data_IF_592409891214
#
_entry.id   IF_592409891214
#
_cell.length_a   1.000
_cell.length_b   1.000
_cell.length_c   1.000
_cell.angle_alpha   90.00
_cell.angle_beta   90.00
_cell.angle_gamma   90.00
#
_symmetry.space_group_name_H-M   'P 1'
#
loop_
_entity.id
_entity.type
_entity.pdbx_description
1 polymer ?
#
# COMPACT_ATOMS: atom_id res chain seq x y z
N UNK A 1 -32.46 -0.63 34.18
CA UNK A 1 -31.69 -1.64 33.42
C UNK A 1 -30.63 -1.00 32.40
N UNK A 2 -29.36 -1.22 33.10
CA UNK A 2 -28.16 -0.83 32.43
C UNK A 2 -27.34 -1.70 31.06
N UNK A 3 -27.40 -1.12 29.99
CA UNK A 3 -26.91 -1.56 28.80
C UNK A 3 -25.73 -1.19 28.86
N UNK A 4 -24.53 -2.10 29.42
CA UNK A 4 -23.25 -1.56 29.67
C UNK A 4 -22.74 -2.24 27.56
N UNK A 5 -22.45 -1.22 27.32
CA UNK A 5 -21.63 -1.61 25.71
C UNK A 5 -20.59 -3.06 26.01
N UNK A 6 -20.24 -3.84 25.43
CA UNK A 6 -19.00 -4.97 25.52
C UNK A 6 -17.65 -3.84 25.39
N UNK A 7 -17.06 -3.99 26.66
CA UNK A 7 -15.87 -3.25 26.64
C UNK A 7 -14.86 -4.18 25.92
N UNK A 8 -13.97 -2.82 25.12
CA UNK A 8 -13.25 -2.93 23.84
C UNK A 8 -12.02 -4.44 24.46
N UNK A 9 -12.29 -5.28 23.81
CA UNK A 9 -11.42 -6.54 24.36
C UNK A 9 -9.82 -6.02 24.51
N UNK A 10 -9.16 -6.27 25.79
CA UNK A 10 -7.82 -5.73 25.87
C UNK A 10 -7.04 -6.25 24.84
N UNK A 11 -6.13 -5.96 24.43
CA UNK A 11 -4.70 -6.80 23.82
C UNK A 11 -4.48 -8.34 24.45
N UNK A 12 -4.01 -9.60 24.27
CA UNK A 12 -3.46 -10.86 24.87
C UNK A 12 -2.44 -9.95 24.86
N UNK A 13 -2.11 -10.36 26.71
CA UNK A 13 -1.07 -10.57 27.24
C UNK A 13 0.04 -11.72 27.24
N UNK A 14 0.91 -11.13 25.99
CA UNK A 14 1.37 -12.24 25.80
C UNK A 14 2.48 -11.48 24.85
N UNK A 15 2.56 -10.73 25.57
CA UNK A 15 4.38 -9.79 25.51
C UNK A 15 4.89 -9.75 26.58
N UNK A 16 5.76 -11.01 26.40
CA UNK A 16 6.83 -11.55 27.21
C UNK A 16 8.10 -10.27 27.13
N UNK A 17 8.00 -9.63 28.17
CA UNK A 17 8.97 -8.45 28.52
C UNK A 17 10.51 -9.53 28.29
N UNK A 18 10.57 -9.29 26.83
CA UNK A 18 12.17 -9.20 26.68
C UNK A 18 13.01 -8.09 26.70
N UNK A 19 13.99 -8.27 27.73
CA UNK A 19 14.94 -7.26 28.09
C UNK A 19 15.39 -6.35 27.20
N UNK A 20 15.03 -5.48 26.61
CA UNK A 20 15.52 -5.38 25.32
C UNK A 20 16.62 -4.51 25.55
N UNK A 21 17.88 -4.77 25.75
CA UNK A 21 19.32 -4.19 25.25
C UNK A 21 19.25 -4.13 23.86
N UNK A 22 18.85 -3.22 23.28
CA UNK A 22 19.07 -2.99 21.78
C UNK A 22 18.05 -2.71 21.27
N UNK A 23 18.02 -1.68 20.09
CA UNK A 23 16.92 -1.70 18.68
C UNK A 23 16.14 -2.84 18.64
N UNK A 24 14.61 -2.78 18.27
CA UNK A 24 13.47 -3.22 17.64
C UNK A 24 13.05 -2.92 16.99
N UNK A 25 12.28 -3.72 16.07
CA UNK A 25 11.55 -3.47 15.10
C UNK A 25 10.07 -4.40 14.98
N UNK A 26 9.35 -4.16 14.50
CA UNK A 26 8.06 -4.37 14.12
C UNK A 26 7.46 -4.87 12.80
N UNK A 27 7.58 -6.27 12.43
CA UNK A 27 7.48 -6.49 10.96
C UNK A 27 5.66 -7.10 10.86
N UNK A 28 5.29 -6.07 9.31
CA UNK A 28 4.04 -6.15 8.97
C UNK A 28 4.23 -6.84 7.66
N UNK A 29 3.82 -7.58 7.62
CA UNK A 29 3.94 -8.18 6.13
C UNK A 29 2.36 -7.01 5.76
N UNK A 30 2.93 -6.90 4.34
CA UNK A 30 1.97 -6.44 3.46
C UNK A 30 1.59 -7.72 2.02
N UNK A 31 0.84 -8.39 1.61
CA UNK A 31 1.01 -9.51 1.52
C UNK A 31 -0.50 -9.97 0.60
N UNK A 32 -0.40 -10.04 -0.65
CA UNK A 32 -1.78 -9.72 -1.31
C UNK A 32 -2.73 -8.70 -1.30
N UNK A 33 -3.93 -8.86 -1.71
CA UNK A 33 -4.41 -7.72 -2.24
C UNK A 33 -4.95 -6.19 -1.17
N UNK A 34 -4.02 -4.86 -2.13
CA UNK A 34 -4.65 -3.88 -1.29
C UNK A 34 -6.18 -3.64 -1.15
N UNK A 35 -6.45 -3.25 0.14
CA UNK A 35 -7.72 -3.01 0.00
C UNK A 35 -8.71 -4.12 0.81
N UNK A 36 -7.94 -5.71 0.33
CA UNK A 36 -8.74 -6.87 1.11
C UNK A 36 -7.59 -7.30 1.79
N UNK A 37 -6.85 -7.87 1.63
CA UNK A 37 -5.77 -8.87 2.61
C UNK A 37 -4.78 -7.89 3.59
N UNK A 38 -4.65 -6.38 2.57
CA UNK A 38 -3.54 -5.19 3.30
C UNK A 38 -4.52 -4.26 3.26
N UNK A 39 -4.53 -3.98 4.45
CA UNK A 39 -5.72 -2.68 5.29
C UNK A 39 -5.01 -1.60 6.19
N UNK A 40 -5.47 -0.71 5.48
CA UNK A 40 -4.68 0.57 6.28
C UNK A 40 -5.15 0.50 8.06
N UNK A 41 -6.14 0.18 8.05
CA UNK A 41 -6.45 -0.11 9.93
C UNK A 41 -5.54 -1.09 10.42
N UNK A 42 -4.84 -1.66 10.05
CA UNK A 42 -4.06 -3.15 10.16
C UNK A 42 -2.85 -2.14 10.83
N UNK A 43 -2.37 -1.28 9.79
CA UNK A 43 -1.25 0.08 9.77
C UNK A 43 -1.32 0.77 11.12
N UNK A 44 -2.86 1.19 11.37
CA UNK A 44 -3.14 2.07 12.31
C UNK A 44 -2.91 1.85 13.88
N UNK A 45 -3.63 -0.14 13.49
CA UNK A 45 -3.18 -0.96 15.20
C UNK A 45 -1.44 -0.73 15.35
N UNK A 46 -1.13 -1.33 13.95
CA UNK A 46 0.90 -1.45 14.31
C UNK A 46 1.46 0.06 15.09
N UNK A 47 0.96 1.25 14.15
CA UNK A 47 1.57 2.47 14.38
C UNK A 47 1.45 2.70 16.07
N UNK A 48 -0.07 2.55 16.31
CA UNK A 48 -0.64 2.47 17.90
C UNK A 48 0.30 1.74 18.84
N UNK A 49 0.44 0.78 18.37
CA UNK A 49 1.32 -0.37 19.33
C UNK A 49 2.51 -0.23 19.11
N UNK A 50 3.55 0.13 18.07
CA UNK A 50 4.75 0.75 18.54
C UNK A 50 4.68 2.15 18.81
N UNK A 51 4.09 2.75 19.12
CA UNK A 51 4.42 4.22 20.07
C UNK A 51 4.22 3.72 21.87
N UNK A 52 3.06 3.01 21.87
CA UNK A 52 2.79 2.23 23.21
C UNK A 52 4.05 1.56 23.87
N UNK A 53 4.60 0.85 22.65
CA UNK A 53 5.46 -0.40 23.58
C UNK A 53 7.32 0.55 22.95
N UNK A 54 7.13 1.94 22.66
CA UNK A 54 8.49 2.13 22.49
C UNK A 54 9.43 1.65 21.37
N UNK A 55 8.71 1.05 20.51
CA UNK A 55 9.50 0.93 19.15
C UNK A 55 9.48 1.62 18.16
N UNK A 56 10.72 1.93 17.52
CA UNK A 56 10.85 2.93 16.81
C UNK A 56 11.06 2.74 15.53
N UNK A 57 11.14 0.97 14.59
CA UNK A 57 11.42 0.82 13.47
C UNK A 57 10.27 -0.38 13.15
N UNK A 58 9.63 0.23 12.17
CA UNK A 58 8.60 -1.07 11.33
C UNK A 58 9.11 -1.47 9.67
N UNK A 59 9.16 -2.53 9.85
CA UNK A 59 9.58 -3.32 8.44
C UNK A 59 8.25 -3.31 7.58
N UNK A 60 8.07 -3.04 6.59
CA UNK A 60 7.09 -3.21 5.70
C UNK A 60 7.69 -4.53 4.69
N UNK A 61 6.84 -5.77 5.23
CA UNK A 61 7.72 -7.11 3.97
C UNK A 61 6.62 -6.52 2.59
N UNK A 62 6.42 -5.87 1.62
CA UNK A 62 5.85 -5.87 0.59
C UNK A 62 5.80 -7.24 -0.39
N UNK A 63 4.92 -7.75 -0.53
CA UNK A 63 4.70 -8.88 -1.41
C UNK A 63 2.99 -9.07 -1.89
N UNK A 64 3.00 -8.04 -2.94
CA UNK A 64 1.71 -7.90 -3.25
C UNK A 64 1.11 -6.66 -4.81
N UNK A 65 0.32 -7.59 -5.23
CA UNK A 65 0.05 -7.28 -6.52
C UNK A 65 -0.47 -6.21 -6.95
N UNK A 66 -0.74 -5.10 -6.03
CA UNK A 66 -1.24 -3.85 -5.91
C UNK A 66 -3.42 -4.22 -5.28
N UNK A 67 -3.85 -3.33 -5.74
CA UNK A 67 -5.40 -3.24 -5.16
C UNK A 67 -6.15 -1.68 -5.47
N UNK A 68 -7.21 -1.51 -4.53
CA UNK A 68 -8.01 -0.26 -4.43
C UNK A 68 -6.51 0.55 -4.42
N UNK A 69 -6.25 1.73 -5.36
CA UNK A 69 -5.42 2.97 -5.04
C UNK A 69 -5.82 3.90 -3.83
N UNK A 70 -7.28 3.99 -3.69
CA UNK A 70 -7.74 5.16 -2.44
C UNK A 70 -7.11 4.27 -1.00
N UNK A 71 -7.33 2.97 -1.07
CA UNK A 71 -6.60 2.35 0.23
C UNK A 71 -5.24 2.28 0.32
N UNK A 72 -4.20 1.77 -0.68
CA UNK A 72 -3.00 2.56 -0.84
C UNK A 72 -2.33 3.80 -0.32
N UNK A 73 -3.52 4.82 -1.18
CA UNK A 73 -3.45 5.99 -0.30
C UNK A 73 -3.66 6.52 0.44
N UNK A 74 -4.52 5.99 1.54
CA UNK A 74 -5.06 5.92 3.14
C UNK A 74 -3.18 5.57 3.56
N UNK A 75 -2.98 4.36 3.14
CA UNK A 75 -1.65 4.14 4.00
C UNK A 75 -0.75 4.46 3.77
N UNK A 76 -0.10 5.15 2.51
CA UNK A 76 0.41 6.27 2.43
C UNK A 76 0.31 7.88 3.58
N UNK A 77 -0.87 8.05 3.31
CA UNK A 77 -1.21 9.34 4.36
C UNK A 77 -0.99 8.81 5.85
N UNK A 78 -1.48 7.56 6.05
CA UNK A 78 -0.78 7.36 7.81
C UNK A 78 0.63 7.20 8.09
N UNK A 79 1.10 6.61 7.27
CA UNK A 79 2.96 6.62 7.53
C UNK A 79 3.43 8.19 7.17
N UNK A 80 2.88 8.60 6.41
CA UNK A 80 3.39 10.48 6.11
C UNK A 80 3.44 10.84 7.70
N UNK A 81 1.80 11.00 8.33
CA UNK A 81 1.36 11.44 9.31
C UNK A 81 2.33 10.82 10.47
N UNK A 82 2.54 9.50 10.59
CA UNK A 82 3.25 8.77 11.80
C UNK A 82 5.02 9.24 11.79
N UNK A 83 5.60 9.47 10.68
CA UNK A 83 7.22 9.93 9.84
C UNK A 83 7.73 10.23 11.00
N UNK A 84 7.21 11.30 12.00
CA UNK A 84 8.12 11.67 13.08
C UNK A 84 8.54 10.77 14.00
N UNK A 85 7.44 10.17 14.53
CA UNK A 85 7.39 9.16 15.34
C UNK A 85 8.27 7.80 15.44
N UNK A 86 8.16 7.26 13.99
CA UNK A 86 8.46 5.86 13.27
C UNK A 86 9.54 5.69 12.48
N UNK A 87 10.24 5.22 12.03
CA UNK A 87 10.89 5.07 10.73
C UNK A 87 10.01 3.34 10.54
N UNK A 88 9.83 4.01 8.82
CA UNK A 88 9.41 2.48 8.03
C UNK A 88 10.84 2.66 7.08
N UNK A 89 10.30 1.15 6.85
CA UNK A 89 11.44 0.56 6.03
C UNK A 89 10.69 -0.54 5.30
N UNK A 90 10.89 -0.39 4.04
CA UNK A 90 10.53 -1.35 3.02
C UNK A 90 11.33 -2.48 2.41
N UNK A 91 10.96 -3.54 2.65
CA UNK A 91 11.30 -4.92 2.62
C UNK A 91 10.96 -5.12 0.89
N UNK A 92 10.98 -4.90 -0.23
CA UNK A 92 10.14 -5.37 -1.20
C UNK A 92 10.43 -6.85 -1.84
N UNK A 93 9.49 -7.76 -1.76
CA UNK A 93 9.72 -8.71 -2.54
C UNK A 93 8.73 -8.77 -4.07
N UNK A 94 7.63 -8.21 -3.76
CA UNK A 94 6.69 -7.79 -4.88
C UNK A 94 6.27 -6.39 -4.57
N UNK A 95 6.25 -5.21 -5.15
CA UNK A 95 5.32 -3.78 -4.72
C UNK A 95 4.77 -3.63 -6.09
N UNK A 96 3.78 -4.15 -6.53
CA UNK A 96 2.79 -3.53 -8.24
C UNK A 96 1.62 -2.78 -7.47
N UNK A 97 1.24 -2.22 -8.61
CA UNK A 97 0.17 -1.05 -8.39
C UNK A 97 0.17 -0.26 -7.63
N UNK A 98 -1.16 -0.51 -6.25
CA UNK A 98 -1.25 0.59 -5.40
C UNK A 98 -0.19 -0.01 -4.37
N UNK A 99 0.62 -1.20 -4.14
CA UNK A 99 1.37 -0.97 -3.18
C UNK A 99 3.20 -0.81 -3.62
N UNK A 100 2.96 0.17 -4.57
CA UNK A 100 3.88 0.82 -4.90
C UNK A 100 3.96 2.27 -3.54
N UNK A 101 2.86 2.43 -3.36
CA UNK A 101 2.66 3.49 -2.36
C UNK A 101 3.23 3.38 -1.01
N UNK A 102 2.93 2.58 -0.10
CA UNK A 102 3.71 2.14 0.82
C UNK A 102 5.24 2.02 0.85
N UNK A 103 5.65 1.35 -0.51
CA UNK A 103 7.34 1.25 -0.45
C UNK A 103 7.87 2.85 -0.79
N UNK A 104 7.54 3.63 -1.81
CA UNK A 104 7.60 4.97 -2.17
C UNK A 104 7.45 5.94 -0.59
N UNK A 105 6.60 5.71 0.07
CA UNK A 105 5.96 6.55 1.45
C UNK A 105 7.26 5.65 2.59
N UNK A 106 8.10 5.06 2.40
CA UNK A 106 9.10 4.47 3.54
C UNK A 106 10.25 5.47 3.31
N UNK A 107 11.03 4.78 4.64
CA UNK A 107 12.74 5.99 4.71
C UNK A 107 13.17 5.87 3.81
N UNK A 108 13.24 3.92 3.69
CA UNK A 108 14.47 3.43 3.24
C UNK A 108 13.63 2.42 2.60
N UNK A 109 14.27 1.87 0.88
CA UNK A 109 13.74 0.59 0.10
C UNK A 109 14.93 -0.46 -0.08
N UNK A 110 14.32 -1.48 0.19
CA UNK A 110 15.20 -2.73 0.17
C UNK A 110 14.85 -4.02 -0.53
N UNK A 111 14.86 -4.22 -1.44
CA UNK A 111 14.69 -5.31 -2.48
C UNK A 111 15.30 -6.56 -2.78
N UNK A 112 14.70 -7.50 -2.57
CA UNK A 112 15.45 -9.17 -2.37
C UNK A 112 15.65 -9.12 -3.97
N UNK A 113 16.38 -10.18 -4.21
CA UNK A 113 17.52 -10.05 -5.48
C UNK A 113 16.14 -10.35 -6.53
N UNK A 114 15.11 -11.19 -6.46
CA UNK A 114 13.95 -10.63 -7.81
C UNK A 114 12.52 -9.96 -7.52
N UNK A 115 12.75 -9.07 -6.66
CA UNK A 115 11.88 -8.00 -6.30
C UNK A 115 11.72 -7.22 -8.05
N UNK A 116 10.68 -6.91 -7.74
CA UNK A 116 10.33 -5.70 -8.70
C UNK A 116 8.98 -4.39 -7.72
N UNK A 117 8.93 -3.54 -8.58
CA UNK A 117 8.48 -2.18 -8.39
C UNK A 117 8.17 -2.00 -9.53
N UNK A 118 6.37 -1.30 -9.52
CA UNK A 118 5.83 -0.54 -10.63
C UNK A 118 4.57 -0.50 -11.09
N UNK A 119 4.36 -0.55 -11.84
CA UNK A 119 2.93 -0.61 -12.60
C UNK A 119 1.88 -0.24 -11.94
N UNK A 120 1.83 1.10 -11.64
CA UNK A 120 1.19 1.82 -10.82
C UNK A 120 -0.06 2.51 -11.67
N UNK A 121 -0.90 2.07 -12.67
CA UNK A 121 -1.52 2.52 -13.88
C UNK A 121 -3.26 2.46 -12.62
N UNK A 122 -4.10 3.59 -12.45
CA UNK A 122 -5.28 3.06 -12.07
C UNK A 122 -6.46 3.36 -13.09
N UNK A 123 -7.08 2.05 -12.69
CA UNK A 123 -8.02 2.16 -13.75
C UNK A 123 -9.55 2.18 -13.45
N UNK A 124 -10.21 2.87 -13.82
CA UNK A 124 -11.69 2.96 -13.30
C UNK A 124 -12.84 2.11 -14.06
N UNK A 125 -13.37 1.03 -13.61
CA UNK A 125 -14.13 0.31 -13.90
C UNK A 125 -15.74 0.91 -14.27
N UNK A 126 -16.04 1.05 -15.38
CA UNK A 126 -16.95 1.60 -15.96
C UNK A 126 -18.47 0.25 -16.27
N UNK A 127 -19.42 0.73 -15.44
CA UNK A 127 -20.19 -0.52 -15.40
C UNK A 127 -21.24 -0.81 -16.34
N UNK A 128 -21.02 0.31 -17.21
CA UNK A 128 -22.26 0.50 -18.14
C UNK A 128 -21.53 -0.12 -19.65
N UNK A 129 -20.10 -0.58 -19.74
CA UNK A 129 -19.46 -1.04 -20.60
C UNK A 129 -18.36 -2.35 -20.07
N UNK A 130 -18.58 -2.43 -19.06
CA UNK A 130 -18.32 -3.44 -18.84
C UNK A 130 -16.34 -3.83 -18.96
N UNK A 131 -15.84 -2.32 -19.27
CA UNK A 131 -14.63 -2.24 -19.37
C UNK A 131 -13.78 -1.43 -18.27
N UNK A 132 -12.34 -1.77 -18.52
CA UNK A 132 -11.62 -1.09 -17.42
C UNK A 132 -11.28 0.21 -18.40
N UNK A 133 -11.30 1.30 -17.73
CA UNK A 133 -11.12 2.77 -18.52
C UNK A 133 -10.05 3.81 -17.58
N UNK A 134 -8.71 3.94 -18.71
CA UNK A 134 -7.58 5.32 -17.87
C UNK A 134 -8.78 6.63 -18.05
N UNK A 135 -8.61 7.17 -17.07
CA UNK A 135 -8.82 8.40 -17.27
C UNK A 135 -7.76 9.48 -16.98
N UNK A 136 -7.08 9.96 -18.17
CA UNK A 136 -5.93 10.89 -18.24
C UNK A 136 -5.65 11.76 -16.88
N UNK A 137 -6.68 12.76 -16.91
CA UNK A 137 -6.87 14.26 -15.88
C UNK A 137 -6.73 12.61 -14.54
N UNK A 138 -7.12 11.74 -14.01
CA UNK A 138 -6.88 11.24 -12.56
C UNK A 138 -6.00 10.38 -12.59
N UNK A 139 -5.47 9.92 -13.90
CA UNK A 139 -3.85 9.21 -13.75
C UNK A 139 -2.69 10.65 -13.51
N UNK A 140 -2.80 11.88 -14.12
CA UNK A 140 -2.47 13.12 -13.95
C UNK A 140 -2.00 13.55 -13.01
N UNK A 141 -3.16 13.63 -11.99
CA UNK A 141 -3.53 13.73 -10.60
C UNK A 141 -2.52 13.09 -9.68
N UNK A 142 -2.79 11.40 -10.14
CA UNK A 142 -2.14 10.47 -9.30
C UNK A 142 -0.46 10.33 -9.18
N UNK A 143 -0.28 10.59 -10.77
CA UNK A 143 1.43 10.66 -10.82
C UNK A 143 1.91 11.95 -9.59
N UNK A 144 0.98 12.36 -10.20
CA UNK A 144 1.81 14.27 -8.88
C UNK A 144 1.60 13.86 -7.57
N UNK A 145 0.51 12.95 -7.21
CA UNK A 145 0.41 12.62 -5.54
C UNK A 145 1.79 11.45 -5.17
N UNK A 146 1.93 10.55 -6.41
CA UNK A 146 2.58 9.72 -5.69
C UNK A 146 4.13 10.17 -5.93
N UNK A 147 4.63 11.12 -6.99
CA UNK A 147 5.80 11.60 -7.36
C UNK A 147 5.92 12.60 -6.12
N UNK A 148 5.56 13.45 -5.64
CA UNK A 148 5.48 14.19 -4.26
C UNK A 148 5.51 13.24 -2.97
N UNK A 149 4.94 12.22 -3.02
CA UNK A 149 5.35 11.16 -1.82
C UNK A 149 6.63 10.67 -2.14
N UNK A 150 7.20 10.33 -3.16
CA UNK A 150 8.54 9.72 -3.61
C UNK A 150 8.72 10.59 -3.28
N UNK A 151 9.45 12.28 -3.24
CA UNK A 151 9.96 12.77 -3.34
C UNK A 151 10.31 13.63 -2.16
N UNK A 152 9.39 13.53 -1.49
CA UNK A 152 9.34 13.72 0.18
C UNK A 152 10.07 12.36 0.92
N UNK A 153 10.41 11.68 0.32
CA UNK A 153 11.11 10.55 1.00
C UNK A 153 12.65 10.30 0.39
N UNK A 154 12.88 11.30 -0.51
CA UNK A 154 14.19 11.63 -1.37
C UNK A 154 14.75 10.38 -2.61
N UNK A 155 13.32 9.86 -2.91
CA UNK A 155 13.16 9.45 -3.70
C UNK A 155 12.92 10.00 -5.54
N UNK A 156 13.41 10.08 -6.51
CA UNK A 156 12.92 10.64 -8.14
C UNK A 156 11.50 10.39 -7.97
N UNK A 157 11.11 11.54 -8.36
CA UNK A 157 9.42 11.66 -8.61
C UNK A 157 9.36 11.21 -10.23
N UNK A 158 10.49 11.52 -11.04
CA UNK A 158 10.25 11.33 -12.80
C UNK A 158 9.76 9.78 -12.85
N UNK A 159 10.70 8.74 -12.02
CA UNK A 159 10.51 7.07 -11.91
C UNK A 159 8.93 6.94 -11.18
N UNK A 160 8.75 7.70 -10.80
CA UNK A 160 7.43 7.25 -9.75
C UNK A 160 6.28 7.73 -11.26
N UNK A 161 6.40 8.69 -11.81
CA UNK A 161 5.69 9.48 -13.01
C UNK A 161 5.70 8.36 -14.12
N UNK A 162 6.76 7.54 -14.42
CA UNK A 162 6.62 6.52 -15.04
C UNK A 162 5.83 5.26 -14.80
N UNK A 163 5.89 5.02 -13.69
CA UNK A 163 5.24 4.14 -13.41
C UNK A 163 3.44 3.47 -13.38
N UNK A 164 3.56 5.51 -13.16
CA UNK A 164 2.03 5.45 -13.34
C UNK A 164 1.38 6.31 -14.65
N UNK A 165 2.24 6.84 -15.20
CA UNK A 165 1.69 7.62 -16.76
C UNK A 165 2.71 6.40 -17.79
N UNK A 166 1.38 5.80 -18.57
CA UNK A 166 1.99 4.92 -19.66
C UNK A 166 2.54 5.93 -20.69
N UNK A 167 3.38 5.56 -21.82
CA UNK A 167 4.34 6.12 -22.04
C UNK A 167 4.96 7.42 -22.09
N UNK A 168 5.36 7.49 -20.73
CA UNK A 168 6.43 8.86 -20.35
C UNK A 168 7.70 7.66 -20.14
N UNK A 169 8.54 8.86 -21.02
CA UNK A 169 9.98 8.35 -21.53
C UNK A 169 10.90 8.70 -20.34
N UNK A 170 11.79 7.67 -19.84
CA UNK A 170 12.61 7.93 -18.60
C UNK A 170 14.17 8.41 -19.21
N UNK A 171 14.69 8.39 -18.50
CA UNK A 171 16.34 8.63 -19.18
C UNK A 171 17.09 8.98 -17.89
N UNK A 172 18.58 8.16 -17.86
CA UNK A 172 19.26 7.60 -17.00
C UNK A 172 20.68 8.63 -17.31
N UNK A 173 21.59 9.13 -16.91
CA UNK A 173 23.28 9.48 -17.28
C UNK A 173 23.82 9.92 -15.91
N UNK A 174 25.10 9.81 -16.07
CA UNK A 174 26.13 9.99 -14.83
C UNK A 174 26.82 11.68 -15.08
N UNK A 175 26.65 12.00 -13.67
CA UNK A 175 27.00 13.47 -14.15
C UNK A 175 28.60 13.31 -14.08
N UNK A 176 29.54 14.65 -14.50
CA UNK A 176 30.95 14.80 -14.20
C UNK A 176 31.29 14.12 -12.74
N UNK A 177 30.54 14.30 -11.43
CA UNK A 177 31.12 13.32 -10.76
C UNK A 177 30.65 12.68 -10.13
N UNK A 178 29.60 12.14 -10.78
CA UNK A 178 29.69 10.32 -10.65
C UNK A 178 28.40 10.04 -10.19
N UNK A 179 27.37 11.05 -10.49
CA UNK A 179 25.97 11.11 -9.89
C UNK A 179 25.39 10.42 -10.55
N UNK A 180 24.29 9.45 -10.58
CA UNK A 180 22.98 9.13 -11.66
C UNK A 180 22.11 10.00 -11.07
N UNK A 181 21.95 11.02 -12.68
CA UNK A 181 20.19 11.62 -12.49
C UNK A 181 19.61 10.65 -13.36
N UNK A 182 18.30 11.14 -12.68
CA UNK A 182 17.37 10.07 -13.58
C UNK A 182 16.51 11.09 -13.97
N UNK A 183 15.83 11.37 -14.88
CA UNK A 183 14.71 12.62 -15.47
C UNK A 183 14.13 11.80 -16.61
N UNK A 184 12.93 12.54 -16.65
CA UNK A 184 11.78 12.34 -17.97
C UNK A 184 12.44 13.42 -19.09
N UNK A 185 13.40 14.27 -19.18
CA UNK A 185 14.08 15.27 -19.78
C UNK A 185 15.12 14.49 -20.52
N UNK A 186 15.33 14.95 -21.80
CA UNK A 186 16.48 13.92 -22.32
C UNK A 186 18.25 14.67 -22.14
N UNK A 187 18.78 13.37 -22.18
CA UNK A 187 19.81 13.81 -21.70
C UNK A 187 20.90 14.94 -22.16
N UNK A 188 21.58 16.30 -21.72
CA UNK A 188 22.05 17.15 -21.87
C UNK A 188 23.15 16.51 -23.21
N UNK A 189 23.75 17.40 -23.98
CA UNK A 189 24.91 16.68 -24.79
C UNK A 189 25.86 16.62 -24.24
N UNK A 190 26.60 15.05 -24.39
CA UNK A 190 28.01 14.84 -24.09
C UNK A 190 27.70 14.04 -22.55
N UNK A 191 26.99 13.58 -22.26
CA UNK A 191 26.47 12.94 -21.00
C UNK A 191 26.72 11.83 -21.54
N UNK A 192 27.31 11.47 -19.87
CA UNK A 192 28.14 10.17 -19.79
C UNK A 192 27.51 9.00 -19.47
N UNK A 193 27.34 7.96 -19.97
CA UNK A 193 26.48 6.70 -19.72
C UNK A 193 24.91 6.71 -19.75
N UNK A 194 24.51 7.84 -21.08
CA UNK A 194 23.70 8.01 -21.23
C UNK A 194 22.76 6.61 -21.79
N UNK A 195 21.58 6.44 -20.57
CA UNK A 195 20.56 5.42 -21.48
C UNK A 195 18.77 5.92 -21.14
N UNK A 196 18.35 5.17 -22.22
CA UNK A 196 16.86 4.85 -22.13
C UNK A 196 16.34 4.19 -20.78
N UNK A 197 15.92 4.52 -20.14
CA UNK A 197 15.48 3.58 -18.59
C UNK A 197 14.18 2.72 -19.37
N UNK A 198 13.10 3.90 -19.25
CA UNK A 198 11.79 3.38 -20.07
C UNK A 198 11.60 3.87 -21.46
N UNK A 199 11.16 3.46 -22.27
CA UNK A 199 11.12 4.09 -24.03
C UNK A 199 9.59 4.18 -24.12
N UNK A 200 8.66 4.74 -23.49
CA UNK A 200 7.85 5.13 -23.63
C UNK A 200 6.42 4.13 -23.72
N UNK A 201 6.98 2.82 -24.01
CA UNK A 201 5.64 1.43 -24.83
C UNK A 201 4.97 1.08 -23.89
N UNK A 202 4.89 1.33 -22.75
CA UNK A 202 4.43 1.02 -21.41
C UNK A 202 4.42 1.70 -20.34
N UNK A 203 4.15 1.30 -18.99
CA UNK A 203 4.38 1.60 -17.85
C UNK A 203 5.73 0.86 -17.02
N UNK A 204 6.43 1.58 -16.39
CA UNK A 204 8.00 1.65 -16.03
C UNK A 204 7.57 0.56 -14.85
N UNK A 205 7.74 -0.69 -14.83
CA UNK A 205 8.22 -1.39 -13.67
C UNK A 205 10.08 -1.72 -13.87
N UNK A 206 10.39 -2.01 -12.97
CA UNK A 206 11.42 -2.02 -12.21
C UNK A 206 12.02 -3.11 -11.65
N UNK A 207 12.88 -4.07 -11.99
CA UNK A 207 13.91 -5.02 -11.23
C UNK A 207 14.14 -4.25 -10.54
N UNK A 208 14.77 -5.60 -9.50
CA UNK A 208 15.57 -4.72 -8.03
C UNK A 208 17.13 -4.24 -8.75
N UNK A 209 17.38 -4.75 -9.33
CA UNK A 209 18.49 -4.04 -10.02
C UNK A 209 18.31 -3.24 -10.88
N UNK A 210 17.72 -2.93 -11.87
CA UNK A 210 17.75 -1.32 -12.54
C UNK A 210 17.01 -0.46 -10.81
N UNK A 211 16.11 -0.84 -9.97
CA UNK A 211 16.13 -0.05 -9.16
C UNK A 211 17.06 0.71 -8.52
N UNK A 212 18.01 -0.23 -7.81
CA UNK A 212 19.50 0.07 -7.87
C UNK A 212 20.10 0.51 -8.04
N UNK A 213 20.31 0.08 -9.16
CA UNK A 213 21.29 1.27 -10.48
C UNK A 213 20.52 2.93 -10.19
N UNK A 214 19.41 2.22 -10.04
CA UNK A 214 18.91 4.07 -10.25
C UNK A 214 18.86 4.67 -8.72
N UNK A 215 19.24 4.57 -8.16
CA UNK A 215 19.35 4.79 -6.70
C UNK A 215 18.02 5.13 -5.93
N UNK A 216 16.97 4.11 -6.61
CA UNK A 216 15.42 4.03 -6.45
C UNK A 216 15.31 2.95 -4.88
N UNK A 217 16.56 2.37 -4.40
CA UNK A 217 16.48 2.18 -3.32
C UNK A 217 17.79 0.95 -3.02
N UNK A 218 17.59 -0.17 -2.43
CA UNK A 218 19.01 -0.76 -2.42
C UNK A 218 18.87 -2.15 -2.37
N UNK A 219 19.55 -3.34 -3.13
CA UNK A 219 19.62 -4.50 -2.89
C UNK A 219 19.63 -4.83 -1.26
N UNK A 220 18.92 -6.02 -0.55
CA UNK A 220 19.11 -6.36 0.51
C UNK A 220 20.21 -8.02 0.34
N UNK A 221 21.27 -7.95 1.32
CA UNK A 221 21.97 -8.57 1.42
C UNK A 221 21.64 -10.10 1.98
N UNK A 222 22.71 -11.04 2.09
CA UNK A 222 22.64 -12.24 2.64
C UNK A 222 21.68 -12.88 3.80
N UNK A 223 21.95 -11.32 4.56
CA UNK A 223 21.54 -11.49 6.05
C UNK A 223 20.23 -11.33 5.88
N UNK A 224 19.34 -10.99 5.12
CA UNK A 224 17.61 -10.43 4.82
C UNK A 224 17.30 -9.49 5.99
N UNK A 225 15.95 -9.65 6.31
CA UNK A 225 15.53 -8.48 7.07
C UNK A 225 16.63 -8.11 8.71
N UNK A 226 17.06 -8.85 8.94
CA UNK A 226 17.74 -8.97 10.30
C UNK A 226 18.96 -8.48 10.04
N UNK A 227 19.57 -8.14 9.20
CA UNK A 227 20.90 -6.95 8.28
C UNK A 227 20.87 -5.79 7.91
N UNK A 228 19.03 -5.37 7.92
CA UNK A 228 19.00 -4.01 7.79
C UNK A 228 19.06 -3.01 8.78
N UNK A 229 19.23 -3.51 9.94
CA UNK A 229 19.55 -2.61 11.20
C UNK A 229 20.58 -1.94 11.13
N UNK A 230 21.88 -2.77 10.53
CA UNK A 230 23.08 -1.66 9.90
C UNK A 230 23.07 -0.47 9.29
N UNK A 231 22.01 -0.35 7.99
CA UNK A 231 21.51 -0.06 6.82
C UNK A 231 20.64 1.24 7.33
N UNK A 232 19.52 0.98 8.65
CA UNK A 232 18.74 2.06 9.42
C UNK A 232 18.95 2.65 10.54
N UNK A 233 20.40 2.85 10.85
CA UNK A 233 20.96 3.36 12.23
C UNK A 233 20.52 2.70 13.57
N UNK A 234 20.60 1.14 13.45
CA UNK A 234 19.63 0.55 14.07
C UNK A 234 20.57 -0.86 14.04
N UNK A 235 21.83 -0.85 14.43
CA UNK A 235 22.50 -2.27 14.38
C UNK A 235 22.17 -3.10 15.53
N UNK A 236 22.15 -4.64 15.02
CA UNK A 236 21.50 -5.03 15.88
C UNK A 236 20.12 -5.31 16.43
N UNK A 237 19.32 -4.96 15.58
CA UNK A 237 17.86 -5.05 15.79
C UNK A 237 17.44 -6.60 16.16
N UNK A 238 16.07 -6.49 16.60
CA UNK A 238 15.72 -7.77 16.68
C UNK A 238 14.30 -7.17 17.20
N UNK A 239 13.36 -8.73 16.03
CA UNK A 239 12.14 -8.74 16.16
C UNK A 239 11.11 -8.18 17.42
N UNK A 240 10.20 -7.46 17.35
CA UNK A 240 10.22 -7.35 18.74
C UNK A 240 8.57 -8.21 19.52
N UNK A 241 7.82 -8.41 18.34
CA UNK A 241 6.82 -9.35 18.33
C UNK A 241 6.03 -9.77 17.18
N UNK A 242 5.69 -10.92 17.14
CA UNK A 242 4.47 -10.70 16.16
C UNK A 242 3.21 -10.01 15.64
N UNK A 243 3.16 -9.07 16.50
CA UNK A 243 2.02 -8.45 16.67
C UNK A 243 1.34 -7.45 15.28
N UNK A 244 2.61 -6.97 13.97
CA UNK A 244 2.47 -6.77 12.85
C UNK A 244 1.03 -7.45 12.23
N UNK A 245 1.84 -8.91 11.95
CA UNK A 245 0.91 -10.31 11.33
C UNK A 245 -0.56 -10.12 11.94
N UNK A 246 -0.27 -10.16 13.42
CA UNK A 246 -1.72 -10.15 13.94
C UNK A 246 -2.81 -8.85 14.04
N UNK A 247 -2.24 -7.53 13.87
CA UNK A 247 -2.95 -6.86 13.25
C UNK A 247 -3.42 -7.11 12.10
N UNK A 248 -2.82 -7.33 10.65
CA UNK A 248 -2.81 -7.58 9.51
C UNK A 248 -4.12 -8.37 9.01
N UNK A 249 -3.81 -9.25 10.07
CA UNK A 249 -5.07 -10.78 9.76
C UNK A 249 -6.36 -10.11 10.79
N UNK A 250 -6.06 -9.06 11.61
CA UNK A 250 -7.71 -9.03 12.63
C UNK A 250 -8.19 -8.31 11.87
N UNK A 251 -7.77 -6.98 11.08
CA UNK A 251 -8.24 -5.85 10.15
C UNK A 251 -9.02 -6.42 8.81
N UNK A 252 -8.30 -7.28 8.09
CA UNK A 252 -8.68 -8.16 6.82
C UNK A 252 -9.80 -9.19 7.39
N UNK A 253 -9.74 -9.68 8.46
CA UNK A 253 -11.16 -10.67 8.97
C UNK A 253 -12.58 -9.91 9.59
N UNK A 254 -11.83 -8.50 9.91
CA UNK A 254 -13.15 -7.61 10.29
C UNK A 254 -13.23 -6.81 8.71
N UNK A 255 -12.86 -6.71 7.72
CA UNK A 255 -13.28 -6.58 6.15
C UNK A 255 -13.96 -7.46 5.58
N UNK A 256 -13.59 -8.80 5.74
CA UNK A 256 -14.41 -9.97 5.40
C UNK A 256 -15.98 -10.08 5.75
N UNK A 257 -15.80 -9.92 7.45
CA UNK A 257 -16.94 -10.08 8.01
C UNK A 257 -18.46 -8.57 7.82
N UNK A 258 -17.56 -7.68 7.37
CA UNK A 258 -18.17 -6.28 7.44
C UNK A 258 -18.46 -6.79 5.41
N UNK A 259 -18.51 -7.34 4.56
CA UNK A 259 -18.23 -7.33 3.07
C UNK A 259 -19.88 -8.54 3.55
N UNK A 260 -19.34 -9.59 4.14
CA UNK A 260 -20.68 -10.76 3.79
C UNK A 260 -21.58 -10.32 4.61
N UNK A 261 -21.82 -9.77 5.36
CA UNK A 261 -22.49 -8.60 6.09
C UNK A 261 -23.65 -7.78 5.10
N UNK A 262 -22.79 -7.08 4.24
CA UNK A 262 -23.22 -6.53 2.82
C UNK A 262 -23.56 -6.88 1.93
N UNK A 263 -23.63 -8.39 1.42
CA UNK A 263 -23.76 -9.25 0.98
C UNK A 263 -25.50 -9.81 1.13
N UNK A 264 -24.93 -10.29 2.76
CA UNK A 264 -26.39 -10.93 3.02
C UNK A 264 -27.27 -9.62 2.72
N UNK A 265 -26.74 -8.34 3.27
CA UNK A 265 -28.03 -7.23 3.48
C UNK A 265 -29.04 -6.97 1.98
N UNK A 266 -27.71 -6.94 0.81
CA UNK A 266 -27.97 -7.04 -0.52
C UNK A 266 -29.12 -7.97 -0.96
N UNK A 267 -28.64 -9.07 -0.30
CA UNK A 267 -29.50 -10.20 -1.09
C UNK A 267 -30.85 -10.11 -0.39
N UNK A 268 -31.02 -10.05 0.79
CA UNK A 268 -32.75 -9.77 1.60
C UNK A 268 -33.48 -8.42 0.70
N UNK A 269 -32.47 -7.70 0.56
CA UNK A 269 -33.03 -6.31 0.42
C UNK A 269 -33.62 -6.47 -1.79
N UNK A 270 -33.09 -7.33 -1.79
CA UNK A 270 -33.76 -7.80 -3.74
C UNK A 270 -34.41 -8.75 -3.57
N UNK A 271 -34.48 -9.73 -2.46
CA UNK A 271 -35.48 -10.70 -2.06
C UNK A 271 -36.92 -10.38 -1.98
N UNK A 272 -36.89 -9.34 -1.24
CA UNK A 272 -37.96 -8.31 -0.49
C UNK A 272 -38.66 -7.02 -1.29
N UNK A 273 -37.69 -6.33 -2.43
CA UNK A 273 -37.98 -5.95 -3.55
C UNK A 273 -38.51 -6.92 -4.62
N UNK A 274 -38.22 -8.11 -5.29
CA UNK A 274 -38.65 -9.31 -5.77
C UNK A 274 -40.60 -9.57 -5.20
N UNK A 275 -40.27 -9.42 -4.11
CA UNK A 275 -41.96 -9.87 -3.34
C UNK A 275 -42.88 -8.68 -3.54
N UNK A 276 -42.68 -7.38 -3.11
CA UNK A 276 -42.69 -6.27 -3.11
C UNK A 276 -43.21 -6.06 -4.75
N UNK A 277 -42.86 -6.29 -5.65
CA UNK A 277 -43.29 -5.80 -7.38
C UNK A 277 -44.00 -6.72 -7.50
N UNK A 278 -43.26 -8.61 -7.07
CA UNK A 278 -45.05 -9.59 -7.55
C UNK A 278 -46.18 -9.08 -7.11
N UNK A 279 -46.22 -8.86 -5.29
CA UNK A 279 -47.62 -8.30 -4.44
C UNK A 279 -48.29 -6.99 -5.45
N UNK A 280 -47.58 -6.24 -6.14
CA UNK A 280 -48.32 -5.26 -6.71
C UNK A 280 -48.94 -5.62 -8.16
N UNK A 281 -47.71 -6.20 -8.65
CA UNK A 281 -48.48 -7.00 -9.92
C UNK A 281 -49.79 -7.89 -10.25
N UNK A 282 -49.51 -8.67 -8.73
CA UNK A 282 -50.82 -9.51 -8.72
C UNK A 282 -52.31 -8.70 -7.86
N UNK A 283 -52.38 -7.71 -7.54
CA UNK A 283 -52.85 -6.51 -7.47
C UNK A 283 -53.20 -5.28 -8.54
N UNK A 284 -54.43 -5.58 -9.57
CA UNK A 284 -53.97 -4.60 -10.49
C UNK A 284 -55.03 -3.39 -9.71
N UNK A 285 -55.81 -3.50 -9.08
CA UNK A 285 -56.89 -2.82 -8.37
C UNK A 285 -56.32 -1.90 -7.12
N UNK A 286 -54.80 -1.99 -6.86
CA UNK A 286 -54.48 -1.53 -5.95
C UNK A 286 -54.96 -1.31 -4.03
N UNK A 287 -55.32 -2.51 -3.91
CA UNK A 287 -55.94 -2.94 -2.30
C UNK A 287 -54.68 -3.59 -1.86
N UNK A 288 -53.50 -3.45 -2.15
CA UNK A 288 -52.61 -3.76 -1.04
C UNK A 288 -52.16 -2.36 -0.47
N UNK A 289 -52.63 -2.93 0.57
CA UNK A 289 -51.95 -1.86 1.56
C UNK A 289 -50.57 -2.15 2.51
N UNK A 290 -50.23 -1.32 2.78
CA UNK A 290 -48.78 -1.41 3.05
C UNK A 290 -48.53 -1.02 4.05
N UNK A 291 -48.69 -1.83 4.87
CA UNK A 291 -48.89 -1.53 6.63
C UNK A 291 -47.43 -1.71 7.18
N UNK A 292 -46.43 -0.25 7.13
CA UNK A 292 -45.16 -0.41 7.95
C UNK A 292 -45.28 -0.02 9.36
N UNK A 293 -45.73 -1.24 9.93
CA UNK A 293 -45.26 -1.42 11.26
C UNK A 293 -43.77 -0.73 11.78
N UNK A 294 -43.70 0.40 12.31
CA UNK A 294 -42.27 0.66 12.69
C UNK A 294 -41.81 -0.62 14.16
#
# INVERSE_FOLDING_TARGET
DKNEAPAEGAPPADAGAASTDGPTYLLVPMRGVIGEDVLADGLVSVIAFAKRSGVKHIVLEIDSPGGLASEGRRIGEIMRDARKEVTFTAYVKSALSAAVIPAISSHRIFYEPEAQIGAAVAYRWVPETGAAEVDEKFLSALAATMAAMAESSGLNGDIVRAMVIPRLAVYAWSTAGGDVVVSAESPPAGAKDARTVDDAKGVLTLTARQASDLRFGELVGEAGIDGLGERVDAPGWRLYSNYGETAMRRASSVQEEAQQARDRFESVASTLGALVRRAVSEDPHGRVKLYYEA
#
